data_IF_856508079641
#
_entry.id   IF_856508079641
#
_cell.length_a   1.000
_cell.length_b   1.000
_cell.length_c   1.000
_cell.angle_alpha   90.00
_cell.angle_beta   90.00
_cell.angle_gamma   90.00
#
_symmetry.space_group_name_H-M   'P 1'
#
loop_
_entity.id
_entity.type
_entity.pdbx_description
1 polymer ?
#
# COMPACT_ATOMS: atom_id res chain seq x y z
N UNK A 1 40.80 58.83 -26.84
CA UNK A 1 40.03 57.08 -26.13
C UNK A 1 38.47 57.48 -25.99
N UNK A 2 38.11 56.63 -27.52
CA UNK A 2 36.32 56.70 -27.34
C UNK A 2 36.33 55.32 -26.88
N UNK A 3 35.14 54.98 -25.93
CA UNK A 3 34.74 53.54 -25.39
C UNK A 3 33.08 53.33 -25.96
N UNK A 4 33.31 52.27 -26.53
CA UNK A 4 31.95 51.70 -27.14
C UNK A 4 31.77 51.03 -25.98
N UNK A 5 29.90 51.05 -25.92
CA UNK A 5 29.37 50.60 -25.08
C UNK A 5 28.95 49.03 -26.44
N UNK A 6 29.36 47.84 -25.83
CA UNK A 6 28.46 46.87 -26.75
C UNK A 6 27.08 46.58 -26.35
N UNK A 7 25.98 47.09 -26.42
CA UNK A 7 24.68 46.19 -25.99
C UNK A 7 24.33 45.08 -26.57
N UNK A 8 24.87 44.43 -25.37
CA UNK A 8 24.50 42.46 -25.36
C UNK A 8 22.68 42.58 -25.60
N UNK A 9 22.34 42.05 -27.01
CA UNK A 9 20.75 41.96 -27.51
C UNK A 9 20.60 40.58 -26.23
N UNK A 10 19.22 40.72 -25.08
CA UNK A 10 18.28 40.18 -24.19
C UNK A 10 17.55 39.28 -24.89
N UNK A 11 17.90 38.38 -26.12
CA UNK A 11 17.41 37.76 -26.72
C UNK A 11 17.12 36.65 -26.58
N UNK A 12 18.00 35.98 -25.72
CA UNK A 12 17.97 34.78 -25.41
C UNK A 12 16.54 34.29 -24.20
N UNK A 13 15.98 35.32 -23.20
CA UNK A 13 15.02 35.18 -22.16
C UNK A 13 14.00 34.95 -22.73
N UNK A 14 13.43 35.64 -23.36
CA UNK A 14 12.23 34.53 -23.93
C UNK A 14 11.77 33.82 -24.28
N UNK A 15 13.24 32.89 -25.01
CA UNK A 15 13.26 31.98 -25.61
C UNK A 15 12.83 30.64 -24.72
N UNK A 16 14.01 30.90 -23.50
CA UNK A 16 14.09 30.00 -22.21
C UNK A 16 13.22 29.31 -21.80
N UNK A 17 11.81 31.05 -21.43
CA UNK A 17 10.73 31.15 -20.98
C UNK A 17 9.52 30.06 -21.52
N UNK A 18 9.47 30.44 -23.21
CA UNK A 18 8.83 29.53 -23.81
C UNK A 18 9.02 28.40 -23.76
N UNK A 19 10.17 27.85 -23.75
CA UNK A 19 10.47 26.32 -24.01
C UNK A 19 10.29 25.72 -22.20
N UNK A 20 10.31 26.50 -21.42
CA UNK A 20 10.14 26.05 -19.84
C UNK A 20 8.94 26.14 -19.70
N UNK A 21 7.84 26.66 -20.55
CA UNK A 21 6.52 27.08 -20.23
C UNK A 21 5.75 25.85 -20.91
N UNK A 22 6.08 25.56 -22.49
CA UNK A 22 6.13 24.49 -23.48
C UNK A 22 6.61 23.42 -22.42
N UNK A 23 7.46 22.94 -21.78
CA UNK A 23 8.01 22.11 -21.26
C UNK A 23 7.04 21.65 -20.16
N UNK A 24 6.58 22.61 -19.06
CA UNK A 24 5.26 22.42 -18.27
C UNK A 24 4.07 22.21 -18.70
N UNK A 25 3.47 22.90 -19.80
CA UNK A 25 2.32 22.26 -20.33
C UNK A 25 2.27 20.94 -21.00
N UNK A 26 3.95 20.66 -21.38
CA UNK A 26 3.78 18.86 -21.70
C UNK A 26 3.20 18.29 -20.54
N UNK A 27 3.92 18.53 -19.59
CA UNK A 27 3.77 17.58 -17.77
C UNK A 27 2.21 18.02 -17.88
N UNK A 28 1.45 19.31 -17.92
CA UNK A 28 0.16 19.16 -17.57
C UNK A 28 -0.86 18.17 -18.36
N UNK A 29 -0.25 18.13 -19.58
CA UNK A 29 -1.48 17.46 -20.50
C UNK A 29 -1.15 15.80 -20.66
N UNK A 30 0.07 15.51 -20.12
CA UNK A 30 -0.16 13.88 -20.65
C UNK A 30 -1.78 13.48 -20.61
N UNK A 31 -1.59 13.04 -21.60
CA UNK A 31 -3.14 12.09 -21.71
C UNK A 31 -3.55 11.06 -20.80
N UNK A 32 -4.50 11.07 -19.76
CA UNK A 32 -4.78 9.54 -19.11
C UNK A 32 -4.40 8.60 -20.15
N UNK A 33 -4.02 7.66 -19.75
CA UNK A 33 -3.47 6.20 -20.37
C UNK A 33 -3.88 5.11 -19.49
N UNK A 34 -4.11 4.18 -19.86
CA UNK A 34 -3.64 2.52 -19.69
C UNK A 34 -2.12 2.19 -19.44
N UNK A 35 -1.78 1.18 -18.75
CA UNK A 35 -0.67 0.54 -18.66
C UNK A 35 -0.93 -1.22 -19.34
N UNK A 36 0.27 -1.06 -20.43
CA UNK A 36 -0.18 -3.08 -20.65
C UNK A 36 1.24 -3.33 -20.74
N UNK A 37 2.31 -4.09 -19.76
CA UNK A 37 3.72 -4.37 -18.96
C UNK A 37 3.47 -5.63 -19.85
N UNK A 38 4.09 -5.99 -21.43
CA UNK A 38 4.12 -6.96 -21.81
C UNK A 38 5.32 -7.49 -21.97
N UNK A 39 6.54 -6.74 -22.18
CA UNK A 39 7.84 -6.86 -21.83
C UNK A 39 8.52 -6.10 -20.99
N UNK A 40 9.96 -6.68 -20.29
CA UNK A 40 10.77 -6.05 -19.42
C UNK A 40 10.81 -4.77 -19.23
N UNK A 41 10.75 -4.46 -18.20
CA UNK A 41 11.17 -2.83 -18.21
C UNK A 41 11.51 -2.31 -16.93
N UNK A 42 12.55 -1.51 -17.10
CA UNK A 42 13.14 -0.70 -15.99
C UNK A 42 12.77 0.92 -15.70
N UNK A 43 12.31 1.33 -16.07
CA UNK A 43 11.21 2.62 -16.20
C UNK A 43 10.17 2.63 -15.32
N UNK A 44 9.51 3.53 -14.68
CA UNK A 44 8.02 4.00 -14.29
C UNK A 44 7.23 3.73 -15.11
N UNK A 45 6.13 3.26 -15.34
CA UNK A 45 4.70 2.91 -15.39
C UNK A 45 3.98 3.67 -14.57
N UNK A 46 3.37 4.97 -15.57
CA UNK A 46 2.70 5.79 -15.22
C UNK A 46 1.25 5.32 -15.60
N UNK A 47 0.04 5.02 -14.68
CA UNK A 47 -1.16 4.93 -14.86
C UNK A 47 -2.08 6.14 -14.55
N UNK A 48 -3.03 6.05 -15.26
CA UNK A 48 -3.78 7.24 -15.17
C UNK A 48 -5.38 6.78 -15.70
N UNK A 49 -5.22 6.07 -16.85
CA UNK A 49 -7.17 5.62 -16.91
C UNK A 49 -7.00 4.08 -16.98
N UNK A 50 -8.38 3.99 -17.10
CA UNK A 50 -8.98 2.41 -17.36
C UNK A 50 -7.66 1.22 -17.00
N UNK A 51 -7.42 -0.04 -17.32
CA UNK A 51 -6.94 -0.69 -16.59
C UNK A 51 -5.31 -0.99 -16.93
N UNK A 52 -4.58 -1.37 -15.90
CA UNK A 52 -3.23 -2.03 -16.11
C UNK A 52 -2.76 -3.10 -15.65
N UNK A 53 -2.37 -3.80 -16.94
CA UNK A 53 -1.76 -5.49 -16.99
C UNK A 53 -0.50 -5.43 -17.12
N UNK A 54 0.11 -6.10 -15.97
CA UNK A 54 1.45 -6.50 -15.81
C UNK A 54 1.82 -8.02 -15.94
N UNK A 55 2.05 -8.42 -17.57
CA UNK A 55 2.43 -10.06 -17.52
C UNK A 55 3.98 -10.07 -17.92
N UNK A 56 4.85 -8.88 -17.71
CA UNK A 56 6.06 -8.99 -17.68
C UNK A 56 6.98 -7.94 -16.62
N UNK A 57 8.08 -8.46 -15.90
CA UNK A 57 9.18 -7.90 -14.99
C UNK A 57 8.82 -6.22 -15.15
N UNK A 58 8.46 -5.24 -13.95
CA UNK A 58 8.70 -3.52 -13.80
C UNK A 58 9.83 -3.83 -12.92
N UNK A 59 11.11 -3.59 -13.25
CA UNK A 59 12.21 -3.34 -12.42
C UNK A 59 12.59 -1.85 -12.55
N UNK A 60 12.70 -0.77 -11.25
CA UNK A 60 13.43 0.96 -11.38
C UNK A 60 13.65 0.77 -9.47
N UNK A 61 14.51 1.78 -10.02
CA UNK A 61 14.84 2.28 -8.87
C UNK A 61 13.68 3.72 -8.05
N UNK A 62 13.11 3.46 -9.29
CA UNK A 62 11.90 4.72 -8.33
C UNK A 62 10.41 4.11 -8.18
N UNK A 63 9.25 4.75 -8.78
CA UNK A 63 8.00 4.06 -8.12
C UNK A 63 7.66 3.39 -10.02
N UNK A 64 8.05 1.95 -9.30
CA UNK A 64 7.69 0.98 -10.88
C UNK A 64 5.75 1.30 -11.24
N UNK A 65 5.27 1.28 -10.37
CA UNK A 65 3.89 1.89 -10.69
C UNK A 65 3.80 3.10 -10.12
N UNK A 66 3.25 4.16 -10.96
CA UNK A 66 3.29 5.40 -10.54
C UNK A 66 1.31 5.74 -10.72
N UNK A 67 -0.12 6.06 -10.20
CA UNK A 67 -0.94 6.01 -10.02
C UNK A 67 -1.12 7.12 -10.02
N UNK A 68 -2.18 7.50 -11.08
CA UNK A 68 -2.81 9.07 -11.25
C UNK A 68 -4.60 9.16 -11.43
N UNK A 69 -5.03 9.92 -10.78
CA UNK A 69 -6.44 10.11 -11.70
C UNK A 69 -7.29 9.38 -10.96
N UNK A 70 -8.53 8.83 -11.97
CA UNK A 70 -9.45 7.35 -11.70
C UNK A 70 -9.07 6.45 -12.46
N UNK A 71 -8.69 5.31 -12.17
CA UNK A 71 -7.93 4.48 -12.58
C UNK A 71 -8.94 3.01 -12.94
N UNK A 72 -8.78 2.03 -13.59
CA UNK A 72 -9.40 0.32 -13.60
C UNK A 72 -8.94 -0.45 -12.47
N UNK A 73 -8.49 -1.38 -12.95
CA UNK A 73 -7.62 -2.78 -12.27
C UNK A 73 -6.36 -2.46 -12.72
N UNK A 74 -5.47 -2.67 -11.66
CA UNK A 74 -4.06 -3.38 -11.80
C UNK A 74 -4.09 -4.81 -12.02
N UNK A 75 -4.14 -5.39 -12.52
CA UNK A 75 -3.63 -7.11 -12.65
C UNK A 75 -2.26 -7.82 -13.29
N UNK A 76 -1.55 -7.98 -11.59
CA UNK A 76 -0.04 -8.47 -11.79
C UNK A 76 -0.31 -9.81 -12.01
N UNK A 77 0.70 -10.57 -13.01
CA UNK A 77 0.98 -11.64 -12.95
C UNK A 77 2.49 -12.13 -13.17
N UNK A 78 3.49 -11.05 -12.77
CA UNK A 78 4.41 -11.12 -13.03
C UNK A 78 5.18 -10.55 -11.79
N UNK A 79 6.28 -9.94 -12.22
CA UNK A 79 7.28 -8.88 -10.90
C UNK A 79 7.14 -7.42 -10.73
N UNK A 80 6.42 -6.92 -9.89
CA UNK A 80 6.70 -5.29 -9.54
C UNK A 80 7.70 -5.14 -8.84
N UNK A 81 8.76 -4.38 -9.21
CA UNK A 81 9.94 -3.86 -8.02
C UNK A 81 10.27 -2.60 -8.13
N UNK A 82 9.78 -1.87 -7.42
CA UNK A 82 10.66 -0.54 -7.45
C UNK A 82 10.94 -0.06 -5.76
N UNK A 83 11.53 1.15 -6.27
CA UNK A 83 11.64 1.81 -4.38
C UNK A 83 10.01 1.94 -3.37
N UNK A 84 9.01 1.99 -4.51
CA UNK A 84 8.31 1.92 -4.20
C UNK A 84 7.68 0.89 -5.15
N UNK A 85 6.90 -0.49 -5.01
CA UNK A 85 6.86 -1.28 -6.12
C UNK A 85 5.20 -0.42 -6.89
N UNK A 86 4.20 -0.09 -5.84
CA UNK A 86 3.20 0.74 -6.12
C UNK A 86 2.98 1.89 -5.44
N UNK A 87 3.10 2.91 -6.43
CA UNK A 87 2.95 4.36 -5.49
C UNK A 87 1.64 5.08 -5.98
N UNK A 88 0.57 5.25 -5.42
CA UNK A 88 -0.81 5.38 -5.71
C UNK A 88 -0.96 7.36 -5.12
N UNK A 89 -0.99 8.39 -5.79
CA UNK A 89 -1.08 9.40 -5.51
C UNK A 89 -2.26 9.78 -4.57
N UNK A 90 -2.22 11.03 -3.81
CA UNK A 90 -3.26 11.19 -3.10
C UNK A 90 -4.43 12.02 -4.27
N UNK A 91 -5.52 11.62 -3.72
CA UNK A 91 -7.04 11.80 -5.03
C UNK A 91 -6.86 11.30 -5.93
N UNK A 92 -6.02 9.79 -5.89
CA UNK A 92 -6.45 9.22 -7.18
C UNK A 92 -7.38 7.91 -6.43
N UNK A 93 -7.97 7.26 -7.65
CA UNK A 93 -9.44 6.63 -7.64
C UNK A 93 -9.00 5.53 -8.17
N UNK A 94 -8.88 3.77 -7.55
CA UNK A 94 -8.24 2.75 -7.92
C UNK A 94 -9.78 1.79 -8.14
N UNK A 95 -10.03 1.28 -8.72
CA UNK A 95 -11.15 0.45 -8.98
C UNK A 95 -10.82 -0.91 -7.86
N UNK A 96 -9.56 -1.75 -8.43
CA UNK A 96 -9.10 -2.72 -7.83
C UNK A 96 -7.45 -2.45 -8.02
N UNK A 97 -6.63 -3.75 -7.03
CA UNK A 97 -5.57 -4.30 -7.24
C UNK A 97 -5.55 -5.46 -6.73
N UNK A 98 -4.94 -6.02 -8.36
CA UNK A 98 -4.95 -7.63 -7.91
C UNK A 98 -3.65 -8.40 -8.51
N UNK A 99 -3.20 -8.56 -7.28
CA UNK A 99 -1.89 -9.65 -7.26
C UNK A 99 -2.30 -10.96 -7.89
N UNK A 100 -2.13 -11.34 -8.78
CA UNK A 100 -2.69 -13.03 -9.35
C UNK A 100 -1.31 -13.95 -8.45
N UNK A 101 -1.76 -15.14 -8.74
CA UNK A 101 -0.74 -16.42 -8.03
C UNK A 101 0.13 -15.92 -9.04
N UNK A 102 1.88 -16.15 -7.94
CA UNK A 102 2.92 -15.78 -8.93
C UNK A 102 3.64 -14.70 -9.19
N UNK A 103 2.51 -13.63 -8.61
CA UNK A 103 2.97 -12.48 -8.78
C UNK A 103 3.82 -12.19 -7.44
N UNK A 104 4.53 -11.12 -7.98
CA UNK A 104 5.68 -10.85 -6.94
C UNK A 104 5.24 -9.47 -7.19
N UNK A 105 5.49 -8.41 -5.80
CA UNK A 105 5.52 -7.08 -5.84
C UNK A 105 6.64 -6.81 -4.03
N UNK A 106 7.34 -6.12 -4.95
CA UNK A 106 8.59 -6.08 -3.98
C UNK A 106 8.74 -4.71 -3.77
N UNK A 107 9.67 -4.43 -2.80
CA UNK A 107 10.63 -2.74 -2.70
C UNK A 107 12.03 -3.28 -3.10
N UNK A 108 12.54 -2.08 -3.42
CA UNK A 108 14.31 -2.26 -3.13
C UNK A 108 14.70 -1.58 -2.28
N UNK A 109 15.77 -1.51 -1.10
CA UNK A 109 16.12 -1.30 -0.15
C UNK A 109 14.85 -1.42 1.29
N UNK A 110 15.01 -0.55 2.15
CA UNK A 110 14.10 -0.34 3.20
C UNK A 110 12.49 0.58 2.68
N UNK A 111 12.52 0.89 1.74
CA UNK A 111 10.95 1.36 1.16
C UNK A 111 9.53 0.95 1.58
N UNK A 112 8.62 1.17 1.57
CA UNK A 112 7.24 0.58 1.72
C UNK A 112 7.11 -0.01 0.25
N UNK A 113 6.01 -0.90 0.09
CA UNK A 113 5.96 -1.66 -1.03
C UNK A 113 4.59 -1.05 -2.26
N UNK A 114 3.81 -1.17 -1.21
CA UNK A 114 2.59 -0.41 -2.35
C UNK A 114 2.35 0.99 -0.90
N UNK A 115 2.44 1.59 -1.37
CA UNK A 115 1.74 3.76 -0.72
C UNK A 115 0.87 3.93 -1.43
N UNK A 116 -0.49 3.89 -0.48
CA UNK A 116 -1.33 4.58 -0.60
C UNK A 116 -1.77 6.18 0.16
N UNK A 117 -2.00 6.84 -0.86
CA UNK A 117 -2.20 8.20 -0.53
C UNK A 117 -3.73 8.72 -1.12
N UNK A 118 -4.54 7.46 -1.94
CA UNK A 118 -5.72 7.87 -2.66
C UNK A 118 -6.97 7.01 -1.85
N UNK A 119 -7.60 6.60 -3.17
CA UNK A 119 -9.22 5.46 -2.29
C UNK A 119 -8.54 3.46 -3.40
N UNK A 120 -8.46 3.10 -2.82
CA UNK A 120 -8.72 1.78 -3.61
C UNK A 120 -9.70 1.24 -3.33
N UNK A 121 -10.72 0.46 -3.91
CA UNK A 121 -12.09 0.06 -3.75
C UNK A 121 -11.95 -1.55 -3.36
N UNK A 122 -11.46 -2.26 -4.46
CA UNK A 122 -10.70 -3.53 -3.72
C UNK A 122 -9.16 -3.80 -3.77
N UNK A 123 -8.51 -4.07 -3.11
CA UNK A 123 -7.15 -4.88 -3.22
C UNK A 123 -7.17 -6.35 -3.00
N UNK A 124 -6.57 -7.23 -4.17
CA UNK A 124 -6.71 -8.69 -3.44
C UNK A 124 -5.39 -9.14 -3.99
N UNK A 125 -4.57 -9.53 -2.36
CA UNK A 125 -3.29 -10.67 -3.17
C UNK A 125 -4.19 -12.06 -2.91
N UNK A 126 -4.13 -12.62 -3.95
CA UNK A 126 -4.13 -14.36 -4.42
C UNK A 126 -3.87 -14.95 -3.58
N UNK A 127 -4.00 -16.06 -3.51
CA UNK A 127 -3.47 -17.38 -2.99
C UNK A 127 -2.45 -17.43 -4.07
N UNK A 128 -1.09 -18.02 -3.49
CA UNK A 128 -0.04 -17.98 -3.92
C UNK A 128 0.53 -17.06 -4.88
N UNK A 129 0.42 -15.65 -4.11
CA UNK A 129 0.83 -14.33 -4.52
C UNK A 129 1.69 -13.93 -3.11
N UNK A 130 2.75 -12.99 -3.52
CA UNK A 130 3.52 -12.67 -2.45
C UNK A 130 3.77 -10.97 -2.65
N UNK A 131 3.82 -10.69 -1.46
CA UNK A 131 3.79 -8.57 -1.48
C UNK A 131 4.95 -8.42 -0.19
N UNK A 132 6.01 -8.46 -0.73
CA UNK A 132 7.38 -8.73 0.64
C UNK A 132 8.04 -7.42 0.49
N UNK A 133 8.48 -7.19 1.40
CA UNK A 133 9.71 -6.05 1.53
C UNK A 133 9.63 -5.19 3.12
N UNK A 134 9.88 -3.79 3.49
CA UNK A 134 9.84 -3.53 4.43
C UNK A 134 8.72 -3.31 5.47
N UNK A 135 7.23 -2.73 4.69
CA UNK A 135 6.43 -2.26 4.30
C UNK A 135 5.20 -2.74 3.67
N UNK A 136 4.67 -3.89 3.59
CA UNK A 136 4.15 -4.27 2.33
C UNK A 136 2.77 -4.06 1.94
N UNK A 137 1.97 -3.07 2.94
CA UNK A 137 0.93 -2.35 2.34
C UNK A 137 1.10 -1.10 3.75
N UNK A 138 1.32 0.52 3.11
CA UNK A 138 1.40 1.46 3.58
C UNK A 138 -0.03 1.98 3.10
N UNK A 139 -1.45 2.41 3.90
CA UNK A 139 -2.17 3.08 3.95
C UNK A 139 -2.06 4.22 4.66
N UNK A 140 -1.71 5.22 3.96
CA UNK A 140 -1.33 6.97 4.57
C UNK A 140 -2.34 7.78 5.44
N UNK A 141 -2.56 8.29 6.00
CA UNK A 141 -3.65 9.35 6.79
C UNK A 141 -4.30 9.98 5.99
N UNK A 142 -4.64 9.81 5.31
CA UNK A 142 -6.14 10.40 4.05
C UNK A 142 -6.54 9.20 3.43
N UNK A 143 -5.97 8.26 3.10
CA UNK A 143 -5.83 7.22 2.35
C UNK A 143 -7.17 6.21 2.54
N UNK A 144 -7.69 5.13 1.44
CA UNK A 144 -8.73 4.56 1.95
C UNK A 144 -8.73 3.34 1.00
N UNK A 145 -9.01 2.43 1.38
CA UNK A 145 -8.78 0.86 1.09
C UNK A 145 -10.31 0.20 1.43
N UNK A 146 -11.60 0.31 0.78
CA UNK A 146 -12.54 -0.34 0.87
C UNK A 146 -12.47 -1.85 1.10
N UNK A 147 -11.94 -2.29 0.85
CA UNK A 147 -11.47 -4.24 1.01
C UNK A 147 -10.63 -4.66 0.83
N UNK A 148 -10.06 -5.04 1.73
CA UNK A 148 -8.36 -5.57 1.59
C UNK A 148 -8.52 -7.30 1.94
N UNK A 149 -8.25 -7.94 0.64
CA UNK A 149 -8.41 -9.32 0.67
C UNK A 149 -7.05 -10.05 0.39
N UNK A 150 -6.88 -11.01 1.75
CA UNK A 150 -5.60 -11.55 1.49
C UNK A 150 -5.56 -13.01 1.48
N UNK A 151 -5.52 -13.47 0.42
CA UNK A 151 -5.38 -15.15 0.33
C UNK A 151 -4.04 -15.67 0.29
N UNK A 152 -2.52 -14.96 -0.50
CA UNK A 152 -1.15 -15.08 0.03
C UNK A 152 -0.76 -14.03 0.82
N UNK A 153 0.70 -14.10 0.75
CA UNK A 153 1.60 -13.67 1.78
C UNK A 153 1.89 -12.22 1.60
N UNK A 154 1.63 -11.58 2.90
CA UNK A 154 1.94 -9.89 2.92
C UNK A 154 2.89 -10.17 3.75
N UNK A 155 4.63 -9.96 3.53
CA UNK A 155 5.85 -10.56 4.39
C UNK A 155 6.25 -9.08 4.18
N UNK A 156 6.24 -8.49 4.92
CA UNK A 156 7.38 -6.97 5.31
C UNK A 156 7.62 -6.89 6.64
N UNK A 157 8.55 -6.10 7.06
CA UNK A 157 8.74 -5.83 8.31
C UNK A 157 7.44 -5.88 8.94
N UNK A 158 6.73 -5.01 8.15
CA UNK A 158 4.98 -4.82 8.41
C UNK A 158 4.29 -5.55 7.59
N UNK A 159 3.33 -6.43 7.90
CA UNK A 159 2.36 -6.75 6.78
C UNK A 159 1.62 -5.77 6.13
N UNK A 160 0.74 -5.30 7.35
CA UNK A 160 0.12 -3.95 7.04
C UNK A 160 0.18 -2.87 8.19
N UNK A 161 0.61 -1.79 7.49
CA UNK A 161 0.52 -0.49 8.15
C UNK A 161 -0.80 0.75 7.57
N UNK A 162 -1.97 0.69 8.71
CA UNK A 162 -3.06 2.05 8.43
C UNK A 162 -2.91 2.96 9.18
N UNK A 163 -2.80 3.93 9.13
CA UNK A 163 -2.70 5.06 9.38
C UNK A 163 -4.60 6.18 8.71
N UNK A 164 -5.20 5.73 7.53
CA UNK A 164 -6.40 6.40 7.05
C UNK A 164 -7.28 5.02 7.43
N UNK A 165 -8.02 4.70 6.48
CA UNK A 165 -8.99 3.74 6.91
C UNK A 165 -8.88 2.70 6.00
N UNK A 166 -9.49 1.71 6.78
CA UNK A 166 -9.83 0.18 5.88
C UNK A 166 -11.20 -0.40 6.25
N UNK A 167 -12.15 -0.47 5.39
CA UNK A 167 -13.43 -0.34 5.56
C UNK A 167 -12.97 -2.11 6.70
N UNK A 168 -13.17 -3.01 5.47
CA UNK A 168 -12.49 -4.55 5.67
C UNK A 168 -11.36 -5.13 5.12
N UNK A 169 -10.76 -5.58 6.17
CA UNK A 169 -9.39 -6.24 6.16
C UNK A 169 -9.83 -7.97 6.38
N UNK A 170 -9.84 -8.54 5.30
CA UNK A 170 -10.19 -9.94 5.18
C UNK A 170 -8.66 -10.70 5.22
N UNK A 171 -7.80 -11.62 6.30
CA UNK A 171 -7.21 -12.17 6.02
C UNK A 171 -7.71 -14.00 5.58
N UNK A 172 -8.42 -14.26 5.01
CA UNK A 172 -8.27 -15.73 4.25
C UNK A 172 -7.71 -16.94 4.85
N UNK A 173 -8.38 -17.74 4.59
CA UNK A 173 -7.73 -19.29 5.02
C UNK A 173 -6.31 -19.78 4.69
N UNK A 174 -6.06 -19.46 3.43
CA UNK A 174 -4.41 -19.07 2.88
C UNK A 174 -3.96 -17.87 3.25
N UNK A 175 -4.09 -17.03 3.77
CA UNK A 175 -3.53 -15.72 4.10
C UNK A 175 -2.78 -15.52 5.09
N UNK A 176 -1.40 -15.28 4.72
CA UNK A 176 -0.53 -14.79 5.80
C UNK A 176 0.04 -13.27 5.58
N UNK A 177 -0.35 -12.89 6.95
CA UNK A 177 0.15 -11.79 7.46
C UNK A 177 1.21 -11.65 8.33
N UNK A 178 2.48 -11.74 8.17
CA UNK A 178 3.79 -12.00 8.85
C UNK A 178 5.09 -11.00 8.84
N UNK A 179 6.06 -11.50 10.04
CA UNK A 179 7.45 -11.02 10.22
C UNK A 179 7.34 -10.63 11.40
N UNK A 180 7.51 -8.90 11.37
CA UNK A 180 7.93 -8.45 12.77
C UNK A 180 6.51 -7.89 13.62
N UNK A 181 5.41 -7.60 12.48
CA UNK A 181 4.32 -7.16 12.73
C UNK A 181 3.19 -7.42 11.56
N UNK A 182 2.14 -8.24 12.40
CA UNK A 182 1.36 -8.77 10.99
C UNK A 182 0.38 -7.72 10.93
N UNK A 183 -0.45 -6.52 11.39
CA UNK A 183 -0.97 -5.54 11.13
C UNK A 183 -0.67 -4.82 12.28
N UNK A 184 -0.40 -3.14 11.52
CA UNK A 184 0.07 -2.28 12.50
C UNK A 184 -1.52 -1.16 12.01
N UNK A 185 -2.15 -0.59 13.26
CA UNK A 185 -3.05 0.36 12.55
C UNK A 185 -3.07 1.36 13.76
N UNK A 186 -1.94 2.44 13.30
CA UNK A 186 -1.39 3.84 14.12
C UNK A 186 -2.65 4.42 14.13
N UNK A 187 -2.31 5.42 15.51
CA UNK A 187 -3.00 6.51 15.71
C UNK A 187 -3.19 7.62 14.43
N UNK A 188 -4.71 7.79 14.64
CA UNK A 188 -6.06 8.13 13.59
C UNK A 188 -6.35 6.63 12.45
N UNK A 189 -5.92 5.84 12.60
CA UNK A 189 -5.84 4.90 11.78
C UNK A 189 -7.51 4.22 12.23
N UNK A 190 -8.52 3.97 11.24
CA UNK A 190 -9.75 3.27 11.53
C UNK A 190 -9.59 1.55 10.47
N UNK A 191 -9.76 0.71 11.24
CA UNK A 191 -10.36 -0.16 10.99
C UNK A 191 -11.74 -0.47 11.45
N UNK A 192 -12.65 -0.71 10.27
CA UNK A 192 -13.94 -1.03 10.54
C UNK A 192 -14.13 -2.84 11.15
N UNK A 193 -13.88 -4.08 10.15
CA UNK A 193 -13.80 -5.19 10.62
C UNK A 193 -12.51 -5.27 10.03
N UNK A 194 -11.46 -6.22 11.24
CA UNK A 194 -10.68 -7.23 10.61
C UNK A 194 -11.05 -8.77 11.44
N UNK A 195 -11.08 -9.21 9.81
CA UNK A 195 -11.30 -11.03 9.92
C UNK A 195 -10.26 -11.49 9.65
N UNK A 196 -9.39 -12.49 10.34
CA UNK A 196 -8.75 -13.48 10.49
C UNK A 196 -9.43 -15.10 10.19
N UNK A 197 -9.10 -15.50 9.21
CA UNK A 197 -9.63 -17.28 8.89
C UNK A 197 -7.93 -17.63 8.49
N UNK A 198 -6.99 -16.84 8.09
CA UNK A 198 -5.48 -17.58 7.62
C UNK A 198 -4.86 -17.27 9.29
N UNK A 199 -3.73 -16.72 8.79
CA UNK A 199 -2.57 -16.60 9.99
C UNK A 199 -2.09 -14.93 9.93
N UNK A 200 -2.14 -14.52 11.36
CA UNK A 200 -1.37 -13.17 11.28
C UNK A 200 -0.59 -13.90 12.40
N UNK A 201 0.79 -13.44 12.14
CA UNK A 201 1.99 -13.68 13.09
C UNK A 201 2.73 -12.21 13.41
N UNK A 202 3.52 -12.23 13.85
CA UNK A 202 4.65 -11.49 14.82
C UNK A 202 5.66 -11.84 15.44
N UNK A 203 6.90 -11.46 14.87
CA UNK A 203 7.92 -11.77 15.77
C UNK A 203 8.45 -11.25 17.03
N UNK A 204 7.28 -9.94 17.24
CA UNK A 204 6.74 -8.87 18.45
C UNK A 204 5.49 -9.03 18.83
N UNK A 205 4.84 -8.63 17.64
CA UNK A 205 3.39 -8.27 18.02
C UNK A 205 2.50 -8.89 16.40
N UNK A 206 1.45 -9.60 16.86
CA UNK A 206 0.82 -10.04 15.81
C UNK A 206 -0.36 -8.70 15.24
N UNK A 207 -0.79 -8.13 16.01
CA UNK A 207 -1.56 -6.86 15.67
C UNK A 207 -1.51 -5.92 16.74
N UNK A 208 -0.63 -4.78 16.53
CA UNK A 208 -0.51 -3.70 17.02
C UNK A 208 -2.01 -2.43 16.69
N UNK A 209 -2.62 -1.75 17.48
CA UNK A 209 -3.86 -1.02 17.52
C UNK A 209 -3.25 -0.03 18.47
N UNK A 210 -2.71 1.58 17.71
CA UNK A 210 -3.15 2.37 18.54
C UNK A 210 -4.03 3.26 18.18
N UNK A 211 -4.74 2.80 17.22
CA UNK A 211 -6.47 3.67 16.25
C UNK A 211 -7.67 3.17 16.78
N UNK A 212 -8.08 2.95 16.03
CA UNK A 212 -9.47 2.30 16.26
C UNK A 212 -9.71 1.04 15.34
N UNK A 213 -9.82 -0.45 15.94
CA UNK A 213 -10.59 -1.02 15.24
C UNK A 213 -11.79 -1.42 16.13
N UNK A 214 -13.20 -1.03 15.21
CA UNK A 214 -14.41 -1.55 15.75
C UNK A 214 -14.84 -2.82 16.25
N UNK A 215 -14.11 -4.03 14.84
CA UNK A 215 -14.59 -5.40 15.46
C UNK A 215 -13.40 -5.66 14.84
N UNK A 216 -12.88 -6.91 16.07
CA UNK A 216 -11.69 -7.77 15.62
C UNK A 216 -12.56 -9.43 15.52
N UNK A 217 -12.35 -10.50 14.46
CA UNK A 217 -12.58 -11.64 14.57
C UNK A 217 -11.91 -12.39 14.13
N UNK A 218 -11.62 -13.04 15.06
CA UNK A 218 -10.49 -14.00 15.03
C UNK A 218 -10.93 -16.05 14.65
N UNK A 219 -11.08 -15.97 13.63
CA UNK A 219 -11.34 -17.86 13.48
C UNK A 219 -10.14 -18.76 13.30
N UNK A 220 -9.40 -17.84 12.28
CA UNK A 220 -7.98 -18.61 12.08
C UNK A 220 -6.46 -18.21 13.20
N UNK A 221 -5.53 -18.12 13.10
CA UNK A 221 -4.74 -18.40 13.66
C UNK A 221 -3.99 -16.78 14.31
N UNK A 222 -3.66 -16.80 15.24
CA UNK A 222 -3.06 -15.28 15.69
C UNK A 222 -1.68 -16.34 16.39
N UNK A 223 -0.75 -15.13 16.44
CA UNK A 223 0.54 -15.38 17.14
C UNK A 223 1.28 -14.44 16.87
N UNK A 224 2.26 -14.59 18.17
CA UNK A 224 3.66 -13.70 18.43
C UNK A 224 4.45 -14.22 19.26
N UNK A 225 5.40 -13.53 19.34
CA UNK A 225 6.76 -14.23 19.91
C UNK A 225 6.27 -13.15 21.86
N UNK A 226 5.45 -11.89 21.79
CA UNK A 226 5.69 -11.07 22.77
C UNK A 226 4.08 -11.00 23.13
N UNK A 227 3.28 -10.18 22.13
CA UNK A 227 2.06 -9.62 22.44
C UNK A 227 1.03 -10.28 21.35
N UNK A 228 0.45 -11.31 21.31
CA UNK A 228 -0.40 -11.14 19.93
C UNK A 228 -1.13 -9.83 19.57
N UNK A 229 -1.68 -9.29 20.53
CA UNK A 229 -2.52 -8.08 20.35
C UNK A 229 -1.72 -6.71 20.97
N UNK A 230 -1.31 -5.95 20.91
CA UNK A 230 -0.80 -4.85 21.64
C UNK A 230 -1.65 -3.62 21.28
N UNK A 231 -2.68 -3.21 22.24
CA UNK A 231 -3.92 -2.63 22.35
C UNK A 231 -3.76 -1.51 22.84
N UNK A 232 -3.12 -0.33 22.44
CA UNK A 232 -2.86 1.22 22.76
C UNK A 232 -4.19 1.87 22.32
N UNK A 233 -4.77 1.53 21.41
CA UNK A 233 -6.18 2.48 21.12
C UNK A 233 -7.44 1.51 21.26
N UNK A 234 -8.38 1.30 20.13
CA UNK A 234 -9.58 1.20 20.61
C UNK A 234 -9.86 -0.23 19.68
N UNK A 235 -10.52 -1.23 20.69
CA UNK A 235 -10.81 -2.68 19.94
C UNK A 235 -12.59 -2.81 20.65
N UNK A 236 -13.31 -2.43 19.83
CA UNK A 236 -14.54 -2.14 20.32
C UNK A 236 -15.49 -3.71 20.42
N UNK A 237 -15.17 -4.49 19.43
CA UNK A 237 -15.29 -5.92 19.91
C UNK A 237 -14.69 -7.12 19.28
N UNK A 238 -13.98 -7.77 20.04
CA UNK A 238 -12.89 -9.04 20.06
C UNK A 238 -14.27 -10.29 20.17
N UNK A 239 -14.19 -10.69 18.84
CA UNK A 239 -14.60 -12.53 19.06
C UNK A 239 -13.59 -13.18 18.49
N UNK A 240 -13.37 -14.53 19.34
CA UNK A 240 -12.48 -15.39 18.97
C UNK A 240 -13.19 -16.70 18.86
N UNK A 241 -12.68 -17.40 17.95
CA UNK A 241 -13.18 -18.87 17.65
C UNK A 241 -12.03 -19.92 17.05
N UNK A 242 -10.79 -18.67 16.47
CA UNK A 242 -9.45 -19.71 16.30
C UNK A 242 -8.55 -19.58 17.46
N UNK A 243 -7.27 -19.72 17.42
CA UNK A 243 -6.55 -19.87 18.20
C UNK A 243 -5.51 -18.25 18.68
N UNK A 244 -5.04 -18.20 19.93
CA UNK A 244 -4.58 -17.11 20.30
C UNK A 244 -3.31 -17.86 21.28
N UNK A 245 -1.70 -17.86 20.49
CA UNK A 245 -1.13 -18.39 21.47
C UNK A 245 -0.38 -17.74 22.60
N UNK A 246 -0.35 -16.65 22.66
CA UNK A 246 0.00 -15.43 23.93
C UNK A 246 -0.65 -14.47 23.99
N UNK A 247 -0.42 -13.59 25.41
CA UNK A 247 -1.30 -12.72 25.95
C UNK A 247 -1.61 -11.53 24.83
N UNK A 248 -2.82 -11.16 25.49
CA UNK A 248 -3.42 -9.24 25.12
C UNK A 248 -2.71 -8.61 26.12
N UNK A 249 -1.78 -7.89 25.44
CA UNK A 249 -1.74 -6.18 26.31
C UNK A 249 -2.79 -5.54 25.50
N UNK A 250 -3.45 -5.05 27.23
CA UNK A 250 -4.57 -3.90 26.56
C UNK A 250 -4.18 -2.69 27.33
N UNK A 251 -3.53 -1.33 26.95
CA UNK A 251 -3.46 -0.54 27.85
C UNK A 251 -4.12 1.03 27.20
N UNK A 252 -5.02 0.77 25.77
CA UNK A 252 -5.80 1.72 25.65
C UNK A 252 -7.17 1.70 26.61
N UNK A 253 -7.85 2.66 26.36
CA UNK A 253 -8.92 3.21 27.28
C UNK A 253 -10.20 2.32 26.25
N UNK A 254 -10.56 1.78 26.97
CA UNK A 254 -12.33 0.72 27.25
C UNK A 254 -12.28 -0.10 26.28
N UNK A 255 -11.84 -1.57 26.31
CA UNK A 255 -13.44 -2.30 26.18
C UNK A 255 -13.37 -3.71 26.73
N UNK A 256 -14.65 -4.38 27.70
CA UNK A 256 -14.63 -5.60 27.85
C UNK A 256 -13.89 -7.06 27.42
N UNK A 257 -13.15 -7.57 27.79
CA UNK A 257 -13.10 -9.29 27.36
C UNK A 257 -14.01 -9.80 28.22
N UNK A 258 -14.93 -10.44 27.78
CA UNK A 258 -16.11 -11.46 27.78
C UNK A 258 -15.21 -12.33 27.62
N UNK A 259 -14.50 -13.51 28.32
CA UNK A 259 -14.51 -14.97 27.83
C UNK A 259 -16.05 -15.66 27.72
N UNK A 260 -16.47 -15.90 26.85
CA UNK A 260 -17.07 -17.51 27.35
C UNK A 260 -15.77 -18.44 27.25
#
# INVERSE_FOLDING_TARGET
MTHERRHFKLKALPLAIAAALSAMTSLANATPAPCSVTSATNATVSWSSGDCQVSAPVQTEDAAIYVSGTVGTLTNSSTIIGNNAINIEAGANVAAVVNNPGGLISNQYMYEVVVNNGTIATFTNSAGATITGYTAIDNRSNASIVTMNNSGELSGQNGIVNAGTITSLNNLADGKLSNYTGVTNAVGGTIGSLSNAGTITGNFTGIANSGLIQRLNNDGYLSAREYVIDNQGTIGTLNNTGKITVGIDNRGGRNVYRPE
#
